data_IF_604956396402
#
_entry.id   IF_604956396402
#
_cell.length_a   1.000
_cell.length_b   1.000
_cell.length_c   1.000
_cell.angle_alpha   90.00
_cell.angle_beta   90.00
_cell.angle_gamma   90.00
#
_symmetry.space_group_name_H-M   'P 1'
#
loop_
_entity.id
_entity.type
_entity.pdbx_description
1 polymer ?
#
# COMPACT_ATOMS: atom_id res chain seq x y z
N UNK A 1 33.07 -14.15 12.62
CA UNK A 1 31.85 -12.79 12.11
C UNK A 1 30.52 -13.70 11.12
N UNK A 2 29.43 -14.12 12.03
CA UNK A 2 28.39 -14.26 11.16
C UNK A 2 27.50 -13.37 10.52
N UNK A 3 28.00 -13.11 9.01
CA UNK A 3 27.24 -11.78 8.21
C UNK A 3 26.06 -12.03 8.67
N UNK A 4 25.61 -10.67 9.02
CA UNK A 4 24.00 -10.68 9.52
C UNK A 4 22.73 -11.11 8.48
N UNK A 5 21.55 -11.88 8.77
CA UNK A 5 20.94 -12.43 8.04
C UNK A 5 20.38 -11.38 6.65
N UNK A 6 20.44 -11.22 5.45
CA UNK A 6 19.71 -10.71 4.91
C UNK A 6 18.28 -9.96 4.95
N UNK A 7 17.71 -11.01 5.41
CA UNK A 7 16.04 -10.58 5.65
C UNK A 7 15.94 -9.36 6.63
N UNK A 8 16.91 -9.68 7.67
CA UNK A 8 17.13 -8.64 8.62
C UNK A 8 17.73 -7.15 8.19
N UNK A 9 18.15 -7.22 7.33
CA UNK A 9 18.60 -5.69 6.85
C UNK A 9 17.78 -5.27 6.02
N UNK A 10 17.21 -6.20 5.42
CA UNK A 10 15.91 -5.72 4.61
C UNK A 10 14.79 -5.15 5.45
N UNK A 11 14.74 -5.69 6.31
CA UNK A 11 13.21 -5.12 7.08
C UNK A 11 13.43 -3.79 8.20
N UNK A 12 14.97 -3.38 8.29
CA UNK A 12 14.90 -2.45 8.56
C UNK A 12 15.40 -1.29 8.08
N UNK A 13 15.79 -1.74 6.56
CA UNK A 13 15.90 -1.07 5.18
C UNK A 13 14.45 -0.29 5.21
N UNK A 14 13.30 -1.39 5.19
CA UNK A 14 11.79 -0.85 4.97
C UNK A 14 11.41 -0.12 6.06
N UNK A 15 11.55 -0.25 7.56
CA UNK A 15 11.03 0.35 8.37
C UNK A 15 11.55 2.49 8.33
N UNK A 16 13.06 1.85 8.19
CA UNK A 16 13.78 3.31 7.58
C UNK A 16 13.09 3.93 6.94
N UNK A 17 12.69 3.38 5.41
CA UNK A 17 12.15 3.83 4.33
C UNK A 17 10.47 4.51 4.78
N UNK A 18 9.81 3.56 5.83
CA UNK A 18 8.08 4.13 6.18
C UNK A 18 8.47 5.23 7.75
N UNK A 19 9.56 5.22 7.97
CA UNK A 19 9.23 5.87 8.86
C UNK A 19 10.30 7.56 8.49
N UNK A 20 10.36 7.04 6.70
CA UNK A 20 10.89 8.57 6.35
C UNK A 20 9.67 9.36 5.87
N UNK A 21 8.20 9.34 6.31
CA UNK A 21 7.41 9.76 6.04
C UNK A 21 6.52 10.50 6.80
N UNK A 22 7.49 10.76 8.38
CA UNK A 22 7.13 11.48 9.33
C UNK A 22 8.04 12.25 10.19
N UNK A 23 9.32 12.61 9.22
CA UNK A 23 10.03 13.78 10.14
C UNK A 23 10.91 14.56 8.47
N UNK A 24 12.20 15.29 9.18
CA UNK A 24 12.69 16.65 8.75
C UNK A 24 14.01 16.50 7.72
N UNK A 25 13.98 15.36 7.93
CA UNK A 25 15.22 14.46 7.23
C UNK A 25 14.30 13.67 6.42
N UNK A 26 15.32 13.56 4.93
CA UNK A 26 14.58 11.96 3.75
C UNK A 26 14.87 10.93 4.22
N UNK A 27 14.32 10.08 5.18
CA UNK A 27 14.51 8.58 5.35
C UNK A 27 14.41 8.37 4.37
N UNK A 28 13.52 8.56 3.61
CA UNK A 28 12.84 7.69 2.74
C UNK A 28 14.40 7.61 1.33
N UNK A 29 14.23 8.80 0.74
CA UNK A 29 15.88 8.97 -0.34
C UNK A 29 16.87 7.89 0.18
N UNK A 30 17.41 8.19 1.34
CA UNK A 30 18.11 7.52 2.59
C UNK A 30 18.50 5.89 2.14
N UNK A 31 17.03 5.59 2.47
CA UNK A 31 16.51 4.12 2.26
C UNK A 31 17.00 3.61 1.24
N UNK A 32 16.47 4.09 0.06
CA UNK A 32 16.40 3.76 -0.92
C UNK A 32 17.66 3.79 -1.71
N UNK A 33 18.89 5.07 -1.48
CA UNK A 33 20.50 5.08 -1.37
C UNK A 33 21.01 3.87 -0.70
N UNK A 34 20.62 3.60 0.32
CA UNK A 34 21.44 2.17 0.87
C UNK A 34 20.91 1.05 0.20
N UNK A 35 19.44 1.12 0.02
CA UNK A 35 18.97 -0.44 -0.89
C UNK A 35 19.71 -0.53 -1.85
N UNK A 36 20.33 0.85 -2.81
CA UNK A 36 21.12 0.47 -4.05
C UNK A 36 22.24 0.24 -4.15
N UNK A 37 22.52 0.45 -2.97
CA UNK A 37 24.36 -0.09 -2.36
C UNK A 37 24.10 -1.47 -2.24
N UNK A 38 22.96 -1.87 -1.06
CA UNK A 38 23.28 -3.43 -1.16
C UNK A 38 22.93 -4.15 -2.06
N UNK A 39 22.30 -3.95 -3.58
CA UNK A 39 21.92 -4.43 -4.38
C UNK A 39 23.21 -4.42 -5.52
N UNK A 40 24.00 -3.22 -5.13
CA UNK A 40 25.25 -3.65 -6.08
C UNK A 40 26.33 -4.65 -5.21
N UNK A 41 26.25 -5.38 -4.21
CA UNK A 41 27.06 -5.57 -3.47
C UNK A 41 26.55 -7.52 -3.11
N UNK A 42 25.26 -7.37 -3.13
CA UNK A 42 24.51 -8.74 -2.92
C UNK A 42 23.90 -8.96 -4.13
N UNK A 43 23.73 -10.63 -4.47
CA UNK A 43 23.17 -10.94 -5.72
C UNK A 43 22.16 -11.61 -5.21
N UNK A 44 21.27 -10.85 -4.36
CA UNK A 44 19.59 -11.84 -3.64
C UNK A 44 18.46 -11.05 -4.69
N UNK A 45 17.47 -11.79 -4.67
CA UNK A 45 16.39 -11.32 -5.69
C UNK A 45 15.35 -10.47 -4.55
N UNK A 46 15.06 -10.79 -3.58
CA UNK A 46 14.78 -9.84 -2.36
C UNK A 46 15.05 -8.54 -2.25
N UNK A 47 16.48 -8.32 -2.30
CA UNK A 47 17.07 -6.98 -2.41
C UNK A 47 16.57 -5.96 -3.48
N UNK A 48 16.50 -6.71 -4.60
CA UNK A 48 15.90 -6.25 -5.75
C UNK A 48 14.01 -5.78 -5.72
N UNK A 49 13.61 -6.90 -5.08
CA UNK A 49 12.32 -6.84 -4.60
C UNK A 49 11.70 -5.31 -3.45
N UNK A 50 12.51 -5.31 -2.67
CA UNK A 50 12.76 -4.37 -2.20
C UNK A 50 12.81 -2.80 -2.32
N UNK A 51 14.22 -2.94 -3.36
CA UNK A 51 13.85 -1.39 -3.87
C UNK A 51 13.39 -0.88 -4.79
N UNK A 52 13.03 -2.35 -5.51
CA UNK A 52 11.73 -1.58 -6.39
C UNK A 52 10.28 -1.07 -5.67
N UNK A 53 10.06 -2.07 -4.90
CA UNK A 53 8.65 -1.45 -3.88
C UNK A 53 9.38 -0.04 -3.06
N UNK A 54 10.29 0.56 -2.65
CA UNK A 54 11.12 1.59 -2.44
C UNK A 54 10.33 2.72 -3.54
N UNK A 55 10.95 2.29 -5.08
CA UNK A 55 10.94 3.22 -5.79
C UNK A 55 9.62 3.56 -6.36
N UNK A 56 8.87 2.61 -6.43
CA UNK A 56 7.33 2.45 -6.68
C UNK A 56 6.65 3.43 -5.58
N UNK A 57 6.79 3.84 -4.44
CA UNK A 57 6.14 3.96 -3.48
C UNK A 57 6.49 5.62 -3.30
N UNK A 58 7.86 5.20 -3.65
CA UNK A 58 8.68 7.09 -3.17
C UNK A 58 8.28 7.90 -4.99
N UNK A 59 7.99 7.28 -5.57
CA UNK A 59 7.42 7.95 -7.15
C UNK A 59 6.20 8.44 -7.19
N UNK A 60 5.19 8.19 -5.99
CA UNK A 60 3.91 9.11 -5.87
C UNK A 60 4.31 9.95 -4.58
N UNK A 61 5.24 10.51 -4.24
CA UNK A 61 5.21 11.43 -2.77
C UNK A 61 4.84 12.37 -2.92
N UNK A 62 5.16 12.98 -4.37
CA UNK A 62 4.74 14.54 -4.36
C UNK A 62 2.92 14.25 -4.47
N UNK A 63 2.69 13.34 -5.11
CA UNK A 63 1.14 13.38 -5.01
C UNK A 63 0.36 13.00 -3.44
N UNK A 64 1.05 12.64 -2.52
CA UNK A 64 0.19 12.10 -1.58
C UNK A 64 -0.51 12.60 -0.28
N UNK A 65 0.01 14.10 0.09
CA UNK A 65 0.02 15.55 0.41
C UNK A 65 -0.62 17.05 -0.22
N UNK A 66 -1.40 16.99 -0.11
CA UNK A 66 -2.15 18.59 -0.67
C UNK A 66 -1.11 19.82 0.28
N UNK A 67 -0.95 20.68 -0.39
CA UNK A 67 -0.44 21.95 0.11
C UNK A 67 -0.83 22.21 1.50
N UNK A 68 -2.09 22.21 1.80
CA UNK A 68 -2.74 22.37 3.25
C UNK A 68 -2.22 21.19 4.47
N UNK A 69 -1.72 20.46 3.47
CA UNK A 69 -1.73 18.93 4.72
C UNK A 69 -2.19 17.97 4.44
N UNK A 70 -3.19 17.95 3.74
CA UNK A 70 -4.61 17.50 3.73
C UNK A 70 -4.04 15.49 3.36
N UNK A 71 -4.50 14.35 3.32
CA UNK A 71 -3.96 13.27 2.79
C UNK A 71 -5.33 13.04 1.41
N UNK A 72 -4.40 12.68 0.47
CA UNK A 72 -4.80 12.25 -0.59
C UNK A 72 -4.80 10.82 -0.75
N UNK A 73 -6.19 9.73 -0.98
CA UNK A 73 -6.13 8.32 -1.04
C UNK A 73 -5.43 8.25 -2.54
N UNK A 74 -5.03 7.02 -2.60
CA UNK A 74 -4.49 6.74 -3.73
C UNK A 74 -5.42 7.04 -5.22
N UNK A 75 -6.37 6.40 -5.53
CA UNK A 75 -7.13 6.73 -6.22
C UNK A 75 -7.44 8.11 -6.57
N UNK A 76 -7.66 9.29 -5.96
CA UNK A 76 -7.67 10.37 -5.99
C UNK A 76 -6.19 11.05 -6.55
N UNK A 77 -5.24 10.66 -6.39
CA UNK A 77 -3.80 11.24 -6.63
C UNK A 77 -3.43 11.80 -8.02
N UNK A 78 -3.24 12.84 -8.45
CA UNK A 78 -2.53 13.16 -9.69
C UNK A 78 -1.36 12.78 -10.10
N UNK A 79 -1.79 11.84 -10.87
CA UNK A 79 -0.73 11.05 -11.50
C UNK A 79 0.32 11.67 -12.62
N UNK A 80 0.05 12.89 -12.81
CA UNK A 80 0.94 13.82 -13.68
C UNK A 80 1.84 14.11 -12.87
N UNK A 81 2.23 14.08 -11.25
CA UNK A 81 3.09 14.38 -10.25
C UNK A 81 3.88 12.80 -10.05
N UNK A 82 3.68 12.32 -10.26
CA UNK A 82 4.59 10.74 -10.35
C UNK A 82 5.49 10.88 -11.05
N UNK A 83 7.03 10.24 -10.33
CA UNK A 83 7.96 10.02 -11.31
C UNK A 83 8.15 8.88 -12.07
N UNK A 84 7.65 9.19 -13.28
CA UNK A 84 7.49 8.40 -14.16
C UNK A 84 8.79 7.41 -14.23
N UNK A 85 9.98 7.86 -14.18
CA UNK A 85 11.51 7.33 -14.10
C UNK A 85 11.50 6.70 -13.07
N UNK A 86 11.49 7.06 -12.26
CA UNK A 86 11.42 5.81 -10.67
C UNK A 86 10.35 4.94 -10.89
N UNK A 87 9.47 4.77 -11.46
CA UNK A 87 8.52 3.77 -11.72
C UNK A 87 9.28 2.79 -12.56
N UNK A 88 9.37 3.14 -14.16
CA UNK A 88 9.94 2.53 -15.42
C UNK A 88 11.15 1.72 -14.43
N UNK A 89 11.88 2.29 -13.94
CA UNK A 89 13.05 1.76 -12.98
C UNK A 89 12.29 0.64 -12.04
N UNK A 90 11.78 1.20 -10.72
CA UNK A 90 11.42 -0.30 -10.11
C UNK A 90 10.46 -1.05 -10.59
N UNK A 91 9.78 -0.75 -11.74
CA UNK A 91 9.40 -2.11 -12.55
C UNK A 91 10.18 -2.81 -13.57
N UNK A 92 11.34 -2.22 -14.36
CA UNK A 92 12.03 -3.00 -14.90
C UNK A 92 12.86 -4.12 -13.80
N UNK A 93 13.56 -3.27 -12.49
CA UNK A 93 14.36 -4.41 -11.58
C UNK A 93 13.08 -5.23 -10.90
N UNK A 94 11.90 -5.11 -10.61
CA UNK A 94 11.21 -6.09 -10.73
C UNK A 94 11.12 -7.56 -11.22
N UNK A 95 10.83 -6.62 -12.59
CA UNK A 95 10.87 -7.93 -13.67
C UNK A 95 11.78 -8.82 -13.97
N UNK A 96 13.27 -8.02 -13.60
CA UNK A 96 14.67 -9.19 -13.63
C UNK A 96 14.23 -10.07 -12.42
N UNK A 97 14.08 -9.14 -11.00
CA UNK A 97 14.02 -10.27 -9.74
C UNK A 97 12.71 -11.43 -9.79
N UNK A 98 11.81 -11.02 -10.47
CA UNK A 98 10.58 -11.98 -10.78
C UNK A 98 11.17 -13.28 -11.71
N UNK A 99 11.61 -12.88 -12.79
CA UNK A 99 12.45 -13.73 -13.63
C UNK A 99 13.61 -14.67 -13.48
N UNK A 100 13.70 -14.59 -11.76
CA UNK A 100 14.87 -15.58 -11.29
C UNK A 100 14.01 -16.82 -9.99
N UNK A 101 12.64 -17.12 -10.55
CA UNK A 101 11.68 -17.99 -10.02
C UNK A 101 11.86 -18.05 -8.53
N UNK A 102 12.35 -17.18 -7.67
CA UNK A 102 12.29 -17.25 -6.30
C UNK A 102 12.00 -16.09 -5.67
N UNK A 103 10.56 -16.12 -5.90
CA UNK A 103 9.80 -15.03 -5.31
C UNK A 103 9.82 -14.90 -3.65
N UNK A 104 9.37 -13.78 -3.22
CA UNK A 104 10.08 -13.03 -1.60
C UNK A 104 9.00 -12.33 -1.83
N UNK A 105 8.80 -11.60 -0.25
CA UNK A 105 8.01 -11.08 0.47
C UNK A 105 7.54 -9.75 0.06
N UNK A 106 8.92 -9.11 -0.36
CA UNK A 106 8.64 -7.37 -0.94
C UNK A 106 8.70 -7.68 -2.72
N UNK A 107 9.11 -8.55 -3.05
CA UNK A 107 8.87 -9.05 -4.74
C UNK A 107 7.47 -8.90 -4.77
N UNK A 108 6.43 -9.17 -4.51
CA UNK A 108 5.01 -9.47 -4.20
C UNK A 108 4.18 -8.29 -3.61
N UNK A 109 5.32 -7.81 -2.89
CA UNK A 109 4.87 -6.37 -2.34
C UNK A 109 4.70 -5.08 -3.43
N UNK A 110 6.16 -5.27 -4.00
CA UNK A 110 6.54 -4.58 -4.99
C UNK A 110 5.58 -4.89 -6.59
N UNK A 111 5.36 -6.11 -6.62
CA UNK A 111 4.36 -6.26 -7.56
C UNK A 111 2.77 -5.78 -7.72
N UNK A 112 1.95 -5.89 -6.37
CA UNK A 112 1.21 -5.07 -5.92
C UNK A 112 1.29 -3.55 -6.34
N UNK A 113 2.42 -2.68 -5.93
CA UNK A 113 2.53 -1.70 -6.20
C UNK A 113 2.71 -0.85 -7.70
N UNK A 114 3.31 -2.28 -8.35
CA UNK A 114 3.61 -1.94 -9.77
C UNK A 114 1.87 -1.75 -10.49
N UNK A 115 1.37 -2.77 -9.73
CA UNK A 115 0.06 -2.61 -10.82
C UNK A 115 -0.82 -1.41 -10.58
N UNK A 116 -1.14 -0.59 -9.72
CA UNK A 116 -1.05 0.45 -9.13
C UNK A 116 -0.02 1.48 -9.81
N UNK A 117 0.88 1.73 -10.56
CA UNK A 117 1.52 2.67 -11.10
C UNK A 117 1.42 2.68 -12.30
N UNK A 118 0.85 1.40 -13.11
CA UNK A 118 1.20 0.95 -14.40
C UNK A 118 -0.11 1.55 -14.94
N UNK A 119 -1.54 1.32 -14.17
CA UNK A 119 -3.06 2.17 -14.56
C UNK A 119 -2.63 3.32 -15.21
N UNK A 120 -3.45 3.64 -15.90
CA UNK A 120 -3.49 5.68 -16.21
C UNK A 120 -4.73 6.40 -15.02
N UNK A 121 -5.46 5.02 -15.02
CA UNK A 121 -6.88 6.08 -13.92
C UNK A 121 -6.69 4.98 -12.85
N UNK A 122 -7.02 5.67 -11.66
CA UNK A 122 -7.72 4.58 -10.74
C UNK A 122 -8.81 3.02 -10.94
N UNK A 123 -9.57 3.13 -12.14
CA UNK A 123 -10.69 2.66 -12.57
C UNK A 123 -10.12 1.01 -13.27
N UNK A 124 -8.77 1.93 -13.80
CA UNK A 124 -8.14 0.57 -14.99
C UNK A 124 -7.23 -0.10 -14.06
N UNK A 125 -6.76 -0.28 -12.77
CA UNK A 125 -6.23 -0.85 -11.83
C UNK A 125 -6.37 -2.71 -12.17
N UNK A 126 -5.44 -2.70 -12.44
CA UNK A 126 -6.10 -4.77 -12.64
C UNK A 126 -5.89 -5.66 -10.79
N UNK A 127 -7.23 -5.14 -10.41
CA UNK A 127 -7.59 -5.77 -9.35
C UNK A 127 -7.92 -7.12 -8.84
N UNK A 128 -8.28 -8.00 -10.21
CA UNK A 128 -7.66 -9.41 -10.17
C UNK A 128 -6.38 -9.95 -9.97
N UNK A 129 -5.27 -8.94 -10.42
CA UNK A 129 -4.15 -9.63 -10.76
C UNK A 129 -3.63 -9.31 -9.26
N UNK A 130 -4.09 -7.92 -8.10
CA UNK A 130 -3.77 -7.54 -6.97
C UNK A 130 -4.16 -8.79 -6.24
N UNK A 131 -5.16 -8.88 -6.48
CA UNK A 131 -5.95 -10.54 -5.44
C UNK A 131 -4.80 -11.57 -5.38
N UNK A 132 -4.11 -11.90 -6.96
CA UNK A 132 -3.25 -12.79 -7.01
C UNK A 132 -2.04 -12.97 -6.23
N UNK A 133 -1.44 -11.29 -6.18
CA UNK A 133 -0.67 -11.03 -5.36
C UNK A 133 -0.18 -11.09 -4.28
N UNK A 134 -1.79 -10.51 -3.90
CA UNK A 134 -1.65 -11.04 -2.55
C UNK A 134 -1.95 -12.21 -1.53
N UNK A 135 -2.62 -12.99 -2.92
CA UNK A 135 -2.66 -14.82 -2.47
C UNK A 135 -1.22 -15.07 -2.63
N UNK A 136 -0.10 -14.45 -2.73
CA UNK A 136 1.05 -15.08 -3.43
C UNK A 136 2.01 -14.66 -1.66
N UNK A 137 1.67 -13.39 -1.73
CA UNK A 137 2.10 -12.76 -0.26
C UNK A 137 1.59 -13.48 0.60
N UNK A 138 0.53 -13.98 1.13
CA UNK A 138 0.35 -14.52 1.86
C UNK A 138 0.63 -16.32 2.59
N UNK A 139 1.28 -16.60 1.04
CA UNK A 139 2.42 -17.73 1.45
C UNK A 139 3.62 -17.69 2.13
N UNK A 140 4.07 -16.38 2.34
CA UNK A 140 5.23 -16.00 2.68
C UNK A 140 5.07 -15.42 4.51
N UNK A 141 3.88 -14.74 4.61
CA UNK A 141 3.42 -14.36 6.03
C UNK A 141 1.96 -14.52 6.19
N UNK A 142 2.13 -14.64 7.65
CA UNK A 142 0.68 -14.65 8.23
C UNK A 142 0.17 -12.95 8.78
N UNK A 143 0.33 -12.51 7.82
CA UNK A 143 0.62 -10.57 8.05
C UNK A 143 -1.25 -10.15 8.02
N UNK A 144 -1.59 -10.21 8.66
CA UNK A 144 -2.53 -9.63 9.10
C UNK A 144 -3.21 -8.21 8.60
N UNK A 145 -2.22 -7.38 8.19
CA UNK A 145 -2.66 -6.23 7.22
C UNK A 145 -2.17 -6.69 5.63
N UNK A 146 -2.13 -7.58 5.43
CA UNK A 146 -1.98 -8.19 4.11
C UNK A 146 -2.98 -8.90 3.84
N UNK A 147 -3.63 -9.96 4.70
CA UNK A 147 -5.04 -10.57 4.64
C UNK A 147 -6.55 -8.94 4.58
N UNK A 148 -6.60 -7.98 5.72
CA UNK A 148 -7.09 -6.69 5.17
C UNK A 148 -7.23 -5.71 3.80
N UNK A 149 -5.79 -6.09 3.46
CA UNK A 149 -5.69 -5.31 2.21
C UNK A 149 -6.10 -6.14 1.29
N UNK A 150 -6.05 -7.85 1.39
CA UNK A 150 -6.37 -8.76 -0.12
C UNK A 150 -8.16 -8.38 0.04
N UNK A 151 -8.64 -8.17 1.56
CA UNK A 151 -10.60 -8.68 1.66
C UNK A 151 -10.89 -6.84 0.85
N UNK A 152 -9.57 -6.00 1.27
CA UNK A 152 -10.23 -4.31 -0.08
C UNK A 152 -10.19 -4.94 -1.35
N UNK A 153 -8.95 -5.87 -1.88
CA UNK A 153 -9.07 -5.84 -3.41
C UNK A 153 -10.03 -6.87 -3.70
N UNK A 154 -10.46 -7.65 -2.77
CA UNK A 154 -11.34 -8.92 -3.82
C UNK A 154 -12.83 -7.82 -3.58
N UNK A 155 -12.93 -6.79 -2.61
CA UNK A 155 -14.18 -6.09 -2.93
C UNK A 155 -14.05 -4.75 -3.90
N UNK A 156 -12.59 -4.51 -4.51
CA UNK A 156 -13.00 -4.13 -6.00
C UNK A 156 -12.95 -5.20 -7.00
N UNK A 157 -12.56 -6.35 -7.05
CA UNK A 157 -12.17 -7.35 -8.02
C UNK A 157 -13.82 -7.87 -8.60
N UNK A 158 -14.47 -8.54 -7.56
CA UNK A 158 -15.47 -9.06 -7.10
C UNK A 158 -16.70 -8.67 -6.90
N UNK A 159 -16.73 -7.13 -6.61
CA UNK A 159 -17.96 -6.27 -5.76
C UNK A 159 -17.71 -6.15 -4.34
N UNK A 160 -17.98 -5.32 -3.80
CA UNK A 160 -17.94 -5.06 -2.18
C UNK A 160 -18.50 -5.97 -1.26
N UNK A 161 -19.75 -6.55 -1.64
CA UNK A 161 -19.88 -7.66 -0.59
C UNK A 161 -19.30 -8.88 -0.76
N UNK A 162 -18.28 -9.14 -2.06
CA UNK A 162 -17.12 -10.16 -1.66
C UNK A 162 -15.98 -9.80 -0.66
N UNK A 163 -15.56 -8.75 -0.88
CA UNK A 163 -14.95 -7.91 -0.03
C UNK A 163 -15.26 -7.78 1.38
N UNK A 164 -16.72 -6.90 2.09
CA UNK A 164 -16.89 -7.25 3.17
C UNK A 164 -17.17 -8.86 3.95
N UNK A 165 -17.79 -9.61 2.85
CA UNK A 165 -17.41 -11.12 3.72
C UNK A 165 -16.51 -11.81 3.78
N UNK A 166 -15.21 -11.17 2.85
CA UNK A 166 -13.71 -11.75 3.33
C UNK A 166 -13.13 -10.94 4.68
N UNK A 167 -13.80 -9.58 4.34
CA UNK A 167 -13.26 -8.87 5.69
C UNK A 167 -13.78 -9.70 7.14
N UNK A 168 -14.98 -10.10 6.52
CA UNK A 168 -15.53 -10.44 8.29
C UNK A 168 -15.24 -11.68 8.91
N UNK A 169 -14.45 -12.41 8.10
CA UNK A 169 -13.10 -13.48 8.23
C UNK A 169 -12.34 -13.13 9.81
N UNK A 170 -11.73 -11.85 9.27
CA UNK A 170 -10.54 -11.36 10.02
C UNK A 170 -11.08 -10.56 11.39
N UNK A 171 -10.37 -10.46 12.08
CA UNK A 171 -9.79 -10.03 13.40
C UNK A 171 -10.63 -8.24 13.85
N UNK A 172 -11.78 -8.10 14.31
CA UNK A 172 -12.46 -6.27 13.90
C UNK A 172 -11.46 -5.40 14.84
N UNK A 173 -10.66 -5.79 15.54
CA UNK A 173 -9.59 -5.26 16.49
C UNK A 173 -8.25 -4.98 15.61
N UNK A 174 -8.26 -5.79 14.00
CA UNK A 174 -7.17 -5.05 13.79
C UNK A 174 -6.87 -3.71 12.99
N UNK A 175 -5.87 -3.11 12.81
CA UNK A 175 -5.49 -1.35 12.33
C UNK A 175 -6.12 -1.05 10.94
N UNK A 176 -7.39 -0.09 11.24
CA UNK A 176 -7.80 -0.03 9.61
C UNK A 176 -9.01 -0.88 9.67
N UNK A 177 -9.21 -1.59 9.89
CA UNK A 177 -10.48 -2.64 10.00
C UNK A 177 -11.76 -2.00 10.05
N UNK A 178 -12.22 -0.96 10.46
CA UNK A 178 -13.04 -0.27 10.94
C UNK A 178 -13.48 1.18 9.57
N UNK A 179 -12.39 0.87 9.00
CA UNK A 179 -12.24 1.89 7.88
C UNK A 179 -12.40 1.54 6.41
N UNK A 180 -12.04 0.17 6.18
CA UNK A 180 -11.66 -0.81 5.22
C UNK A 180 -13.38 -1.05 5.22
N UNK A 181 -14.27 -1.42 6.48
CA UNK A 181 -15.46 -1.85 6.61
C UNK A 181 -16.39 -0.09 5.97
N UNK A 182 -16.03 0.32 6.40
CA UNK A 182 -16.81 2.24 6.23
C UNK A 182 -16.42 1.75 4.37
N UNK A 183 -15.62 1.75 3.67
CA UNK A 183 -15.04 2.04 2.68
C UNK A 183 -15.72 0.76 1.64
N UNK A 184 -16.20 -0.52 1.95
CA UNK A 184 -16.43 -1.48 1.22
C UNK A 184 -18.69 -1.11 1.66
N UNK A 185 -18.71 -0.35 2.70
CA UNK A 185 -20.27 -0.49 2.98
C UNK A 185 -20.47 0.64 2.05
N UNK A 186 -19.73 2.03 2.04
CA UNK A 186 -19.66 2.64 0.73
C UNK A 186 -20.22 2.72 -0.81
N UNK A 187 -19.16 1.57 -1.02
CA UNK A 187 -19.17 0.74 -2.39
C UNK A 187 -20.13 0.10 -2.61
N UNK A 188 -20.73 -0.70 -1.54
CA UNK A 188 -22.24 -1.28 -1.66
C UNK A 188 -23.45 -0.37 -1.68
N UNK A 189 -23.50 1.20 -1.80
CA UNK A 189 -24.83 1.90 -1.64
C UNK A 189 -24.85 2.37 -0.13
N UNK A 190 -24.42 1.28 0.51
CA UNK A 190 -24.96 1.91 2.56
C UNK A 190 -24.26 2.65 2.86
N UNK A 191 -24.54 3.87 2.38
CA UNK A 191 -23.66 5.27 2.64
C UNK A 191 -24.05 5.30 4.31
N UNK A 192 -25.22 5.14 4.69
CA UNK A 192 -25.41 5.25 6.45
C UNK A 192 -24.70 4.51 7.34
N UNK A 193 -24.46 3.35 7.13
CA UNK A 193 -23.54 2.48 7.19
C UNK A 193 -21.87 3.06 7.56
N UNK A 194 -21.60 3.12 6.25
CA UNK A 194 -20.18 3.61 5.81
C UNK A 194 -20.03 4.75 6.35
N UNK A 195 -20.91 6.12 6.65
CA UNK A 195 -20.95 7.38 7.47
C UNK A 195 -20.13 7.37 9.13
N UNK A 196 -21.39 6.30 9.27
CA UNK A 196 -20.89 6.08 11.21
C UNK A 196 -19.47 4.95 11.27
N UNK A 197 -19.17 4.30 10.45
CA UNK A 197 -17.92 3.74 10.36
C UNK A 197 -16.83 4.51 10.15
N UNK A 198 -16.90 5.61 9.34
CA UNK A 198 -15.81 6.46 8.87
C UNK A 198 -15.43 7.11 10.51
N UNK A 199 -16.68 7.76 10.89
CA UNK A 199 -16.65 8.55 12.21
C UNK A 199 -16.21 7.45 13.20
N UNK A 200 -16.35 6.28 13.44
CA UNK A 200 -16.01 5.44 14.66
C UNK A 200 -14.14 4.88 13.92
N UNK A 201 -13.76 5.19 12.62
CA UNK A 201 -12.27 4.63 12.08
C UNK A 201 -11.54 5.78 12.52
N UNK A 202 -12.37 7.05 12.28
CA UNK A 202 -11.69 8.29 12.68
C UNK A 202 -11.28 8.89 14.41
N UNK A 203 -12.41 7.80 15.12
CA UNK A 203 -11.77 8.06 16.40
C UNK A 203 -10.72 7.08 17.02
N UNK A 204 -10.40 5.64 16.24
CA UNK A 204 -9.48 4.96 16.01
C UNK A 204 -7.74 5.40 15.14
N UNK A 205 -8.31 6.72 14.87
CA UNK A 205 -7.15 7.07 13.39
C UNK A 205 -6.08 7.17 14.27
N UNK A 206 -4.53 6.96 14.19
CA UNK A 206 -3.21 7.16 14.68
C UNK A 206 -2.55 8.20 14.77
N UNK A 207 -2.97 8.91 13.48
CA UNK A 207 -2.52 10.20 13.02
C UNK A 207 -3.46 11.28 12.53
N UNK A 208 -3.35 12.54 12.82
CA UNK A 208 -4.00 13.80 12.39
C UNK A 208 -4.78 13.48 10.82
N UNK A 209 -3.63 13.52 9.97
CA UNK A 209 -3.85 13.42 8.78
C UNK A 209 -5.22 12.41 8.58
N UNK A 210 -4.57 11.23 8.79
CA UNK A 210 -5.79 9.89 8.34
C UNK A 210 -7.07 10.56 9.31
N UNK A 211 -7.33 10.60 10.82
CA UNK A 211 -8.27 10.97 11.59
C UNK A 211 -9.03 11.95 10.43
N UNK A 212 -8.65 13.62 9.85
CA UNK A 212 -9.48 14.03 9.08
C UNK A 212 -9.83 13.75 7.50
N UNK A 213 -9.25 12.99 7.09
CA UNK A 213 -9.54 12.22 6.27
C UNK A 213 -10.62 11.51 6.47
N UNK A 214 -10.57 10.52 6.99
CA UNK A 214 -12.19 10.04 7.42
C UNK A 214 -12.90 10.87 8.28
N UNK A 215 -12.89 11.78 8.84
CA UNK A 215 -14.53 12.89 9.36
C UNK A 215 -14.54 13.55 8.21
N UNK A 216 -13.56 13.77 6.99
CA UNK A 216 -14.31 14.41 5.88
C UNK A 216 -14.98 13.20 5.00
N UNK A 217 -14.47 12.35 5.00
CA UNK A 217 -15.48 10.97 4.24
C UNK A 217 -16.94 10.77 5.29
N UNK A 218 -16.78 10.71 6.34
CA UNK A 218 -17.79 10.63 7.13
C UNK A 218 -19.20 12.15 6.78
N UNK A 219 -18.74 13.31 7.02
CA UNK A 219 -19.53 14.29 6.42
C UNK A 219 -19.93 14.35 5.37
N UNK A 220 -19.10 13.91 4.33
CA UNK A 220 -19.81 13.79 2.80
C UNK A 220 -20.57 12.96 2.35
N UNK A 221 -20.58 11.82 3.18
CA UNK A 221 -22.31 10.73 2.89
C UNK A 221 -23.44 11.34 3.79
N UNK A 222 -23.10 11.80 4.94
CA UNK A 222 -24.02 12.78 5.19
C UNK A 222 -24.71 14.04 4.56
N UNK A 223 -23.76 14.68 3.49
CA UNK A 223 -24.57 15.53 2.47
C UNK A 223 -25.17 14.74 1.76
N UNK A 224 -25.26 13.99 1.39
CA UNK A 224 -25.70 13.03 -0.15
C UNK A 224 -26.58 12.47 0.43
N UNK A 225 -27.26 12.59 1.94
CA UNK A 225 -28.41 11.43 2.36
C UNK A 225 -29.25 12.57 2.91
#
# INVERSE_FOLDING_TARGET
DRPGDVATVLRVLYLVFNEGYSGDVDLATEAIRLTRRLAAVIDHPEVSGLLALMLLHHARRAARIRPDGSLVPLAEQDRSLWDTRMIAEGVEILQAALARDRLGEFQAQAAVAALHADARTAEETDWVQIVEWYDELLRFTDNPVARLNRAVAVGEADGPQAGLAALAELDPGLPRYTAAAAYLHERAGDTATAARLYTEAAHLATSVPERDHLVRQAARLHSVS
#
